data_IF_060566963319
#
_entry.id   IF_060566963319
#
_cell.length_a   1.000
_cell.length_b   1.000
_cell.length_c   1.000
_cell.angle_alpha   90.00
_cell.angle_beta   90.00
_cell.angle_gamma   90.00
#
_symmetry.space_group_name_H-M   'P 1'
#
loop_
_entity.id
_entity.type
_entity.pdbx_description
1 polymer ?
#
# COMPACT_ATOMS: atom_id res chain seq x y z
N UNK A 1 1.15 -29.49 10.23
CA UNK A 1 0.27 -28.18 10.42
C UNK A 1 -0.23 -28.52 8.84
N UNK A 2 -1.51 -28.12 8.85
CA UNK A 2 -2.62 -28.03 7.12
C UNK A 2 -2.12 -27.26 6.43
N UNK A 3 -1.73 -27.27 5.11
CA UNK A 3 -1.70 -26.56 4.50
C UNK A 3 -2.50 -25.10 4.21
N UNK A 4 -3.45 -25.41 4.86
CA UNK A 4 -5.02 -24.23 4.86
C UNK A 4 -4.20 -23.80 6.16
N UNK A 5 -3.86 -24.14 6.93
CA UNK A 5 -3.46 -23.47 8.23
C UNK A 5 -2.70 -22.06 7.84
N UNK A 6 -1.36 -22.90 6.92
CA UNK A 6 -0.19 -21.69 6.65
C UNK A 6 -0.55 -20.47 5.26
N UNK A 7 -1.56 -21.06 4.67
CA UNK A 7 -1.98 -20.19 3.72
C UNK A 7 -3.11 -19.18 4.55
N UNK A 8 -3.75 -19.29 5.73
CA UNK A 8 -4.23 -18.17 6.12
C UNK A 8 -3.65 -17.75 7.01
N UNK A 9 -2.42 -18.13 7.72
CA UNK A 9 -1.66 -17.10 8.93
C UNK A 9 -0.88 -15.95 7.78
N UNK A 10 -0.36 -16.46 6.60
CA UNK A 10 0.39 -15.92 5.83
C UNK A 10 -0.44 -14.77 4.88
N UNK A 11 -1.89 -14.92 4.68
CA UNK A 11 -3.34 -13.96 4.21
C UNK A 11 -3.51 -13.34 5.57
N UNK A 12 -3.29 -13.61 6.51
CA UNK A 12 -4.01 -13.08 7.92
C UNK A 12 -2.51 -11.83 8.22
N UNK A 13 -0.66 -12.50 8.19
CA UNK A 13 -0.12 -11.29 8.44
C UNK A 13 0.32 -10.56 7.24
N UNK A 14 -0.07 -10.52 5.88
CA UNK A 14 0.22 -9.49 4.53
C UNK A 14 -1.17 -8.64 4.96
N UNK A 15 -2.53 -9.13 5.57
CA UNK A 15 -3.28 -8.49 5.87
C UNK A 15 -3.34 -7.34 6.33
N UNK A 16 -2.94 -7.94 7.97
CA UNK A 16 -2.39 -7.12 9.02
C UNK A 16 -1.37 -5.86 8.61
N UNK A 17 -0.17 -6.26 8.13
CA UNK A 17 0.32 -5.39 7.71
C UNK A 17 0.09 -4.57 6.62
N UNK A 18 -0.88 -4.84 5.71
CA UNK A 18 -1.37 -4.05 4.74
C UNK A 18 -2.73 -3.31 5.61
N UNK A 19 -2.92 -3.66 6.64
CA UNK A 19 -3.89 -2.73 7.23
C UNK A 19 -3.19 -1.71 8.23
N UNK A 20 -2.28 -2.59 8.64
CA UNK A 20 -1.23 -1.19 9.38
C UNK A 20 -0.43 -0.27 8.74
N UNK A 21 -0.50 -0.14 7.34
CA UNK A 21 0.19 0.04 6.28
C UNK A 21 -1.12 1.14 5.84
N UNK A 22 -2.28 0.67 5.93
CA UNK A 22 -3.27 1.40 5.61
C UNK A 22 -3.89 2.04 6.77
N UNK A 23 -3.70 1.90 7.73
CA UNK A 23 -3.63 2.67 9.16
C UNK A 23 -3.14 3.93 9.38
N UNK A 24 -1.90 3.33 8.93
CA UNK A 24 -0.62 4.50 9.06
C UNK A 24 -1.19 5.35 8.01
N UNK A 25 -1.10 5.24 6.17
CA UNK A 25 -1.74 5.85 5.49
C UNK A 25 -3.26 6.44 5.67
N UNK A 26 -4.46 5.93 6.25
CA UNK A 26 -5.44 6.66 7.10
C UNK A 26 -5.37 7.87 8.15
N UNK A 27 -4.74 7.57 9.23
CA UNK A 27 -3.79 8.08 9.72
C UNK A 27 -3.24 9.32 9.50
N UNK A 28 -2.79 9.04 8.54
CA UNK A 28 -1.77 10.27 7.56
C UNK A 28 -2.53 10.61 6.53
N UNK A 29 -3.86 10.35 6.12
CA UNK A 29 -4.19 10.70 4.51
C UNK A 29 -6.07 11.30 4.18
N UNK A 30 -6.26 10.79 5.28
CA UNK A 30 -7.80 10.51 5.43
C UNK A 30 -8.33 11.56 6.46
N UNK A 31 -9.73 12.70 6.06
CA UNK A 31 -10.21 13.30 7.12
C UNK A 31 -9.57 14.40 7.85
N UNK A 32 -8.30 14.03 8.45
CA UNK A 32 -7.84 14.72 9.66
C UNK A 32 -6.93 16.36 9.23
N UNK A 33 -6.36 15.82 8.18
CA UNK A 33 -5.41 16.94 8.16
C UNK A 33 -5.77 17.80 6.36
N UNK A 34 -6.79 16.97 6.24
CA UNK A 34 -7.14 18.36 4.82
C UNK A 34 -8.57 19.29 5.06
N UNK A 35 -9.41 19.07 6.35
CA UNK A 35 -10.15 19.67 6.84
C UNK A 35 -9.55 21.16 7.53
N UNK A 36 -8.02 21.26 7.38
CA UNK A 36 -7.56 22.40 7.69
C UNK A 36 -7.80 23.99 6.54
N UNK A 37 -8.08 23.76 5.49
CA UNK A 37 -8.00 24.55 4.39
C UNK A 37 -9.60 25.57 4.28
N UNK A 38 -10.90 25.32 4.80
CA UNK A 38 -11.14 26.12 4.91
C UNK A 38 -11.66 26.71 6.24
N UNK A 39 -10.28 26.58 7.50
CA UNK A 39 -9.90 27.32 8.28
C UNK A 39 -9.10 26.93 9.18
N UNK A 40 -8.21 27.99 9.66
CA UNK A 40 -7.07 27.19 11.04
C UNK A 40 -8.06 26.83 12.47
N UNK A 41 -8.95 26.67 11.96
CA UNK A 41 -9.87 26.71 13.46
C UNK A 41 -10.65 24.93 13.25
N UNK A 42 -10.63 24.65 12.64
CA UNK A 42 -10.65 22.85 12.86
C UNK A 42 -10.21 22.40 13.29
N UNK A 43 -9.98 22.22 14.38
CA UNK A 43 -9.25 21.13 15.07
C UNK A 43 -9.21 19.52 14.26
N UNK A 44 -8.23 18.89 14.34
CA UNK A 44 -8.39 17.12 14.01
C UNK A 44 -9.11 16.41 14.38
N UNK A 45 -10.36 16.90 15.48
CA UNK A 45 -11.08 16.03 16.34
C UNK A 45 -12.44 16.57 15.45
N UNK A 46 -12.30 17.03 13.92
CA UNK A 46 -13.77 17.60 13.15
C UNK A 46 -14.86 18.05 14.60
N UNK A 47 -14.38 18.07 15.26
CA UNK A 47 -15.77 19.17 16.58
C UNK A 47 -15.39 20.88 16.62
N UNK A 48 -16.45 21.05 16.05
CA UNK A 48 -16.57 22.58 16.01
C UNK A 48 -17.09 23.14 17.08
N UNK A 49 -16.49 24.00 17.98
CA UNK A 49 -17.06 24.57 19.09
C UNK A 49 -18.41 25.61 18.75
N UNK A 50 -19.47 25.07 19.04
CA UNK A 50 -20.44 26.53 18.47
C UNK A 50 -20.23 28.07 18.65
N UNK A 51 -19.23 27.90 18.89
CA UNK A 51 -18.67 29.46 18.21
C UNK A 51 -18.22 29.64 17.30
N UNK A 52 -17.51 28.73 16.75
CA UNK A 52 -16.86 29.12 15.55
C UNK A 52 -17.47 28.19 14.51
N UNK A 53 -18.63 27.23 14.65
CA UNK A 53 -19.80 26.80 14.14
C UNK A 53 -20.34 27.97 13.94
N UNK A 54 -20.98 28.84 14.75
CA UNK A 54 -22.00 29.94 14.41
C UNK A 54 -21.14 31.36 13.53
N UNK A 55 -19.73 31.20 13.68
CA UNK A 55 -19.07 32.15 12.98
C UNK A 55 -18.99 31.75 11.38
N UNK A 56 -18.86 30.52 10.98
CA UNK A 56 -19.07 30.26 9.84
C UNK A 56 -20.29 30.03 8.97
N UNK A 57 -21.28 29.62 9.85
CA UNK A 57 -22.49 30.34 9.48
C UNK A 57 -23.08 31.51 8.97
N UNK A 58 -22.37 32.23 10.04
CA UNK A 58 -22.80 33.91 9.92
C UNK A 58 -21.55 34.45 8.74
N UNK A 59 -20.86 33.95 8.39
CA UNK A 59 -19.74 33.74 7.21
C UNK A 59 -20.48 34.53 5.64
N UNK A 60 -20.01 34.93 4.90
CA UNK A 60 -19.76 34.65 3.44
C UNK A 60 -20.62 33.78 2.79
N UNK A 61 -21.33 34.25 1.56
CA UNK A 61 -22.05 33.16 0.80
C UNK A 61 -21.22 32.21 -0.14
N UNK A 62 -19.96 32.73 -0.85
CA UNK A 62 -18.82 32.28 -1.06
C UNK A 62 -18.04 31.38 -0.28
N UNK A 63 -17.90 31.90 1.22
CA UNK A 63 -16.64 30.78 1.82
C UNK A 63 -18.32 29.55 2.09
N UNK A 64 -19.40 29.82 2.88
CA UNK A 64 -20.20 29.22 3.27
C UNK A 64 -20.47 27.74 1.82
N UNK A 65 -20.36 28.21 0.62
CA UNK A 65 -20.23 27.29 -0.65
C UNK A 65 -19.61 26.70 -0.69
N UNK A 66 -18.40 27.15 -0.08
CA UNK A 66 -16.78 26.25 -0.13
C UNK A 66 -16.67 25.04 0.74
N UNK A 67 -17.23 25.65 1.93
CA UNK A 67 -17.55 24.78 3.05
C UNK A 67 -18.14 23.53 3.02
N UNK A 68 -19.36 23.74 2.48
CA UNK A 68 -20.30 22.82 1.65
C UNK A 68 -19.76 21.51 0.94
N UNK A 69 -18.95 22.44 -0.23
CA UNK A 69 -18.42 21.23 -1.37
C UNK A 69 -17.22 20.79 -0.99
N UNK A 70 -16.14 21.26 0.40
CA UNK A 70 -15.31 20.56 1.30
C UNK A 70 -15.79 19.20 1.53
N UNK A 71 -16.93 19.77 2.74
CA UNK A 71 -18.07 18.76 3.26
C UNK A 71 -17.99 17.34 2.65
N UNK A 72 -18.37 17.67 1.42
CA UNK A 72 -19.13 16.49 0.45
C UNK A 72 -18.30 16.01 0.02
N UNK A 73 -16.82 16.17 0.33
CA UNK A 73 -15.63 16.01 -0.83
C UNK A 73 -15.32 14.80 0.41
N UNK A 74 -15.10 15.36 1.43
CA UNK A 74 -14.74 14.23 2.55
C UNK A 74 -15.73 13.38 2.41
N UNK A 75 -16.55 13.18 2.82
CA UNK A 75 -17.94 12.63 3.01
C UNK A 75 -17.73 11.55 1.90
N UNK A 76 -17.43 11.81 0.96
CA UNK A 76 -17.49 11.21 -0.87
C UNK A 76 -16.22 10.08 -0.45
N UNK A 77 -14.72 10.78 0.18
CA UNK A 77 -14.28 9.82 0.48
C UNK A 77 -14.22 8.84 1.40
N UNK A 78 -14.33 9.66 2.66
CA UNK A 78 -15.15 8.36 3.46
C UNK A 78 -16.10 7.13 3.24
N UNK A 79 -17.24 7.67 2.29
CA UNK A 79 -17.89 6.37 1.92
C UNK A 79 -16.99 5.51 0.96
N UNK A 80 -16.39 6.24 0.13
CA UNK A 80 -15.24 5.39 -0.96
C UNK A 80 -14.48 4.34 0.23
N UNK A 81 -13.58 4.79 1.24
CA UNK A 81 -13.20 4.11 2.05
C UNK A 81 -13.86 2.83 2.34
N UNK A 82 -15.04 3.07 3.25
CA UNK A 82 -15.88 2.21 3.59
C UNK A 82 -15.92 1.01 2.57
N UNK A 83 -16.45 1.56 1.79
CA UNK A 83 -16.60 0.18 0.48
C UNK A 83 -15.55 -0.67 0.49
N UNK A 84 -14.88 0.26 0.32
CA UNK A 84 -13.16 -0.75 -0.29
C UNK A 84 -13.08 -1.77 0.78
N UNK A 85 -13.13 -1.36 2.02
CA UNK A 85 -12.78 -2.22 3.27
C UNK A 85 -13.94 -2.97 3.51
N UNK A 86 -15.26 -2.46 3.54
CA UNK A 86 -16.31 -3.68 3.62
C UNK A 86 -16.22 -4.93 2.50
N UNK A 87 -15.87 -4.55 1.07
CA UNK A 87 -15.38 -5.46 -0.30
C UNK A 87 -14.59 -6.15 -0.02
N UNK A 88 -13.54 -6.38 0.81
CA UNK A 88 -12.22 -6.71 1.22
C UNK A 88 -12.81 -7.97 2.22
N UNK A 89 -13.61 -7.27 3.36
CA UNK A 89 -14.13 -8.50 4.55
C UNK A 89 -15.08 -8.80 3.40
N UNK A 90 -15.80 -8.57 2.99
CA UNK A 90 -17.05 -9.39 2.10
C UNK A 90 -18.41 -10.12 2.65
N UNK A 91 -19.34 -9.88 1.83
CA UNK A 91 -20.27 -10.49 2.44
C UNK A 91 -20.34 -12.01 3.29
N UNK A 92 -21.32 -12.31 4.08
CA UNK A 92 -22.13 -11.15 4.72
C UNK A 92 -21.54 -10.94 6.32
N UNK A 93 -21.28 -9.58 6.51
CA UNK A 93 -20.79 -8.59 7.61
C UNK A 93 -20.18 -9.85 9.23
N UNK A 94 -21.75 -10.04 9.63
CA UNK A 94 -21.75 -10.86 10.73
C UNK A 94 -21.15 -12.01 11.08
N UNK A 95 -20.75 -13.03 10.00
CA UNK A 95 -20.01 -13.79 10.26
C UNK A 95 -18.25 -13.35 10.43
N UNK A 96 -18.21 -12.44 9.71
CA UNK A 96 -16.36 -12.38 9.37
C UNK A 96 -15.82 -10.78 11.11
N UNK A 97 -17.01 -10.40 11.25
CA UNK A 97 -17.02 -9.95 12.63
C UNK A 97 -16.75 -10.68 14.04
N UNK A 98 -17.15 -12.19 13.42
CA UNK A 98 -16.17 -13.24 14.71
C UNK A 98 -15.07 -13.62 14.76
N UNK A 99 -14.69 -13.12 13.53
CA UNK A 99 -12.96 -13.72 13.56
C UNK A 99 -12.07 -12.64 13.82
N UNK A 100 -10.92 -12.97 14.26
CA UNK A 100 -10.31 -11.54 14.50
C UNK A 100 -9.30 -10.79 13.53
N UNK A 101 -9.20 -11.60 12.49
CA UNK A 101 -8.93 -11.39 10.89
C UNK A 101 -9.80 -9.56 10.50
N UNK A 102 -11.36 -10.52 10.71
CA UNK A 102 -12.72 -9.45 10.25
C UNK A 102 -12.73 -7.94 11.05
N UNK A 103 -12.36 -8.42 12.65
CA UNK A 103 -12.97 -7.35 13.63
C UNK A 103 -11.14 -6.40 13.33
N UNK A 104 -9.71 -6.79 13.35
CA UNK A 104 -9.05 -5.61 12.94
C UNK A 104 -9.20 -5.04 11.56
N UNK A 105 -9.71 -5.50 10.55
CA UNK A 105 -10.40 -4.86 9.11
C UNK A 105 -11.27 -3.70 9.65
N UNK A 106 -12.28 -4.27 10.76
CA UNK A 106 -13.77 -3.62 11.00
C UNK A 106 -13.20 -2.13 11.59
N UNK A 107 -12.50 -2.33 12.89
CA UNK A 107 -11.79 -1.32 13.82
C UNK A 107 -11.95 -0.21 12.62
N UNK A 108 -11.11 0.41 11.76
CA UNK A 108 -11.25 1.57 11.35
C UNK A 108 -12.46 2.00 10.89
N UNK A 109 -13.48 0.66 10.56
CA UNK A 109 -15.13 1.36 10.24
C UNK A 109 -15.80 2.06 11.24
N UNK A 110 -15.39 1.72 12.67
CA UNK A 110 -15.98 2.31 13.85
C UNK A 110 -15.68 3.81 13.75
N UNK A 111 -14.75 4.12 13.51
CA UNK A 111 -13.83 5.60 13.33
C UNK A 111 -14.65 6.19 12.09
N UNK A 112 -14.67 5.95 10.99
CA UNK A 112 -15.45 6.58 9.34
C UNK A 112 -16.62 6.50 10.37
N UNK A 113 -17.53 5.97 10.98
CA UNK A 113 -18.95 5.75 11.45
C UNK A 113 -18.84 7.32 12.16
N UNK A 114 -17.89 7.60 13.21
CA UNK A 114 -18.26 8.98 13.86
C UNK A 114 -18.25 10.07 12.81
N UNK A 115 -16.83 10.01 12.52
CA UNK A 115 -16.40 10.92 11.44
C UNK A 115 -17.44 11.41 10.21
N UNK A 116 -18.28 10.35 9.83
CA UNK A 116 -19.26 10.56 8.39
C UNK A 116 -20.49 11.16 9.68
N UNK A 117 -20.96 11.05 10.73
CA UNK A 117 -22.26 11.33 11.33
C UNK A 117 -21.58 12.95 11.29
N UNK A 118 -20.27 13.16 12.31
CA UNK A 118 -20.06 14.08 12.16
C UNK A 118 -19.86 15.24 11.05
N UNK A 119 -19.69 14.76 10.21
CA UNK A 119 -19.54 15.64 9.05
C UNK A 119 -20.72 15.92 8.37
N UNK A 120 -21.86 14.78 8.17
CA UNK A 120 -23.41 14.85 7.91
C UNK A 120 -24.20 16.26 8.51
N UNK A 121 -24.10 15.90 10.07
CA UNK A 121 -24.59 16.90 11.10
C UNK A 121 -24.08 18.18 10.88
N UNK A 122 -22.87 18.55 10.58
CA UNK A 122 -22.50 19.98 9.75
C UNK A 122 -22.69 20.18 8.49
N UNK A 123 -22.81 19.75 7.48
CA UNK A 123 -23.28 19.86 6.17
C UNK A 123 -24.53 20.02 5.78
N UNK A 124 -25.41 19.06 6.93
CA UNK A 124 -26.78 19.58 6.59
C UNK A 124 -27.02 20.97 7.19
N UNK A 125 -26.50 21.12 8.13
CA UNK A 125 -26.58 23.06 8.98
C UNK A 125 -26.54 23.68 7.82
N UNK A 126 -25.14 23.38 6.81
CA UNK A 126 -24.56 24.41 6.30
C UNK A 126 -25.66 24.46 5.20
N UNK A 127 -25.83 23.48 4.43
CA UNK A 127 -26.24 23.82 2.99
C UNK A 127 -27.73 23.99 3.51
N UNK A 128 -28.92 24.05 4.86
CA UNK A 128 -30.24 24.70 5.03
C UNK A 128 -29.53 26.22 5.19
N UNK A 129 -28.38 26.85 5.98
CA UNK A 129 -28.25 28.03 5.48
C UNK A 129 -28.23 28.68 4.28
N UNK A 130 -27.18 27.86 2.95
CA UNK A 130 -26.84 28.19 1.64
C UNK A 130 -28.20 28.39 1.33
N UNK A 131 -29.11 27.25 1.68
CA UNK A 131 -30.37 27.50 0.21
C UNK A 131 -31.23 28.80 0.77
N UNK A 132 -30.64 29.61 1.85
CA UNK A 132 -31.66 30.66 2.62
C UNK A 132 -30.77 31.86 1.41
N UNK A 133 -29.92 31.97 1.42
CA UNK A 133 -28.89 32.97 0.17
C UNK A 133 -29.04 33.12 -0.70
N UNK A 134 -28.54 31.85 -1.82
CA UNK A 134 -28.56 31.46 -3.16
C UNK A 134 -30.21 30.85 -3.78
N UNK A 135 -29.51 31.01 -4.99
CA UNK A 135 -30.66 31.25 -5.79
C UNK A 135 -31.05 29.61 -6.27
N UNK A 136 -32.05 29.13 -6.22
CA UNK A 136 -32.32 27.62 -6.50
C UNK A 136 -31.39 26.91 -7.51
N UNK A 137 -31.36 27.82 -8.45
CA UNK A 137 -30.47 26.96 -10.13
C UNK A 137 -29.13 27.00 -9.46
N UNK A 138 -28.29 27.50 -8.98
CA UNK A 138 -26.91 27.42 -7.80
C UNK A 138 -27.36 26.53 -6.98
N UNK A 139 -28.29 26.12 -5.98
CA UNK A 139 -28.37 24.91 -5.37
C UNK A 139 -28.04 23.86 -5.78
N UNK A 140 -28.80 23.75 -6.73
CA UNK A 140 -29.39 22.47 -7.46
C UNK A 140 -28.00 21.44 -7.34
N UNK A 141 -26.57 21.71 -7.88
CA UNK A 141 -25.66 21.32 -8.18
C UNK A 141 -25.07 20.59 -6.64
N UNK A 142 -24.95 21.34 -5.54
CA UNK A 142 -24.62 20.44 -4.13
C UNK A 142 -25.52 19.38 -3.46
N UNK A 143 -27.08 20.07 -3.69
CA UNK A 143 -28.25 19.34 -3.53
C UNK A 143 -28.02 17.68 -4.19
N UNK A 144 -27.86 17.88 -5.55
CA UNK A 144 -27.63 16.46 -6.21
C UNK A 144 -26.49 15.79 -5.78
N UNK A 145 -25.19 16.18 -5.20
CA UNK A 145 -24.47 15.35 -4.61
C UNK A 145 -24.44 15.23 -3.05
N UNK A 146 -25.51 16.32 -2.24
CA UNK A 146 -26.00 15.57 -1.01
C UNK A 146 -26.85 14.34 -1.18
N UNK A 147 -27.71 14.54 -2.28
CA UNK A 147 -28.38 12.80 -2.46
C UNK A 147 -27.56 11.67 -2.56
N UNK A 148 -26.75 11.98 -3.62
CA UNK A 148 -25.61 10.46 -3.67
C UNK A 148 -25.50 10.46 -2.15
N UNK A 149 -24.78 11.27 -1.94
CA UNK A 149 -24.23 11.26 -0.25
C UNK A 149 -24.79 10.19 0.63
N UNK A 150 -25.82 11.23 0.97
CA UNK A 150 -27.38 10.31 1.86
C UNK A 150 -27.75 8.91 1.35
N UNK A 151 -27.78 8.85 0.10
CA UNK A 151 -28.45 7.33 -0.25
C UNK A 151 -27.49 6.44 0.29
N UNK A 152 -25.96 6.35 -0.04
CA UNK A 152 -24.81 5.79 0.55
C UNK A 152 -24.87 5.85 1.72
N UNK A 153 -24.42 6.89 2.25
CA UNK A 153 -24.46 6.96 3.93
C UNK A 153 -25.13 6.26 4.48
N UNK A 154 -26.74 6.29 4.01
CA UNK A 154 -28.00 5.71 4.43
C UNK A 154 -27.57 4.10 4.46
N UNK A 155 -27.15 3.61 3.43
CA UNK A 155 -26.77 2.59 3.30
C UNK A 155 -25.86 1.60 3.94
N UNK A 156 -24.47 2.49 3.98
CA UNK A 156 -23.65 1.94 5.03
C UNK A 156 -23.90 2.08 6.89
N UNK A 157 -24.40 3.06 6.71
CA UNK A 157 -25.52 2.73 8.32
C UNK A 157 -26.30 1.60 8.80
N UNK A 158 -27.41 1.37 7.63
CA UNK A 158 -27.84 0.09 7.60
C UNK A 158 -26.99 -1.31 7.86
N UNK A 159 -26.14 -0.92 6.71
CA UNK A 159 -25.27 -2.21 6.71
C UNK A 159 -24.13 -2.35 8.13
N UNK A 160 -23.63 -1.24 8.47
CA UNK A 160 -22.72 -1.46 9.33
C UNK A 160 -24.01 -1.93 11.33
N UNK A 161 -24.91 -1.48 11.31
CA UNK A 161 -26.06 -1.55 12.12
C UNK A 161 -26.48 -2.99 12.08
N UNK A 162 -25.85 -4.00 11.25
CA UNK A 162 -26.25 -5.29 11.38
C UNK A 162 -25.18 -6.32 11.95
N UNK A 163 -24.16 -5.52 11.96
CA UNK A 163 -22.75 -5.94 12.67
C UNK A 163 -22.61 -5.89 14.31
N UNK A 164 -22.76 -6.96 15.07
CA UNK A 164 -22.23 -6.81 16.42
C UNK A 164 -21.16 -6.08 17.08
N UNK A 165 -20.11 -6.74 16.29
CA UNK A 165 -18.87 -5.91 16.61
C UNK A 165 -18.87 -4.22 16.45
N UNK A 166 -19.29 -3.94 15.34
CA UNK A 166 -19.60 -2.30 15.13
C UNK A 166 -20.20 -1.81 15.98
N UNK A 167 -21.52 -2.10 15.98
CA UNK A 167 -22.19 -1.88 17.37
C UNK A 167 -21.73 -2.36 19.06
N UNK A 168 -20.49 -2.67 19.07
CA UNK A 168 -19.85 -2.73 20.88
C UNK A 168 -18.67 -1.97 20.35
N UNK A 169 -18.40 -1.28 19.35
CA UNK A 169 -17.67 -0.46 19.53
C UNK A 169 -17.50 1.32 19.41
N UNK A 170 -18.89 1.40 18.67
CA UNK A 170 -19.56 2.92 18.21
C UNK A 170 -21.13 2.64 17.98
N UNK A 171 -22.00 3.42 18.76
CA UNK A 171 -23.24 3.54 19.04
C UNK A 171 -24.22 4.56 17.09
N UNK A 172 -23.52 2.99 16.21
CA UNK A 172 -24.52 3.43 14.92
C UNK A 172 -25.72 4.07 15.58
N UNK A 173 -26.21 5.50 14.57
CA UNK A 173 -26.74 6.14 14.66
C UNK A 173 -28.27 6.29 13.80
N UNK A 174 -29.47 6.40 14.16
CA UNK A 174 -30.07 6.00 13.33
C UNK A 174 -30.44 6.87 12.03
N UNK A 175 -30.67 6.37 10.64
CA UNK A 175 -31.05 7.34 9.48
C UNK A 175 -32.06 7.78 9.51
N UNK A 176 -32.54 8.91 8.99
CA UNK A 176 -34.13 9.30 9.20
C UNK A 176 -34.78 8.57 7.92
N UNK A 177 -35.81 8.30 7.89
CA UNK A 177 -36.93 7.48 6.46
C UNK A 177 -36.84 8.36 5.81
N UNK A 178 -37.26 9.52 6.14
CA UNK A 178 -37.05 11.02 4.90
C UNK A 178 -36.16 11.57 4.89
N UNK A 179 -35.63 11.73 3.64
CA UNK A 179 -34.52 12.29 2.73
C UNK A 179 -34.71 13.73 3.51
N UNK A 180 -33.90 14.84 3.71
CA UNK A 180 -33.75 16.02 4.07
C UNK A 180 -34.32 17.00 2.87
N UNK A 181 -35.73 17.74 2.72
CA UNK A 181 -35.67 18.40 1.64
C UNK A 181 -35.10 19.97 2.57
N UNK A 182 -34.33 20.65 1.91
CA UNK A 182 -33.83 21.63 2.01
C UNK A 182 -34.95 22.97 2.19
N UNK A 183 -36.18 22.90 1.68
CA UNK A 183 -37.31 23.78 1.12
C UNK A 183 -37.45 24.36 2.49
N UNK A 184 -38.21 23.77 3.96
CA UNK A 184 -38.39 24.18 4.63
C UNK A 184 -37.24 24.25 6.20
N UNK A 185 -37.08 25.25 6.86
CA UNK A 185 -36.04 25.25 7.96
C UNK A 185 -36.31 24.66 9.12
N UNK A 186 -37.81 24.57 8.82
CA UNK A 186 -38.23 23.45 10.37
C UNK A 186 -38.25 21.96 10.17
N UNK A 187 -37.77 21.45 8.85
CA UNK A 187 -37.53 20.18 8.89
C UNK A 187 -35.85 19.53 9.15
N UNK A 188 -35.34 20.71 9.18
CA UNK A 188 -33.91 20.56 10.20
C UNK A 188 -33.81 19.61 10.84
N UNK A 189 -34.85 19.75 12.22
CA UNK A 189 -34.51 18.83 13.29
C UNK A 189 -34.61 17.78 13.27
N UNK A 190 -35.73 17.33 12.16
CA UNK A 190 -36.25 15.92 11.65
C UNK A 190 -35.23 14.95 10.49
N UNK A 191 -34.20 16.12 10.48
CA UNK A 191 -32.95 15.29 9.33
C UNK A 191 -32.00 15.06 9.99
N UNK A 192 -31.65 15.84 11.23
CA UNK A 192 -30.64 15.73 11.84
C UNK A 192 -30.32 14.06 12.73
N UNK A 193 -29.12 13.45 12.52
CA UNK A 193 -28.39 12.42 13.12
C UNK A 193 -27.94 12.67 14.54
N UNK A 194 -28.12 11.56 15.30
CA UNK A 194 -27.32 11.48 16.58
C UNK A 194 -26.02 11.57 16.21
N UNK A 195 -24.56 12.61 17.02
CA UNK A 195 -23.40 11.98 16.64
C UNK A 195 -23.21 10.54 17.13
N UNK A 196 -22.04 9.84 16.44
CA UNK A 196 -21.64 8.40 16.80
C UNK A 196 -20.98 8.63 18.07
N UNK A 197 -21.35 7.98 18.67
CA UNK A 197 -20.48 7.88 20.07
C UNK A 197 -19.63 6.91 20.00
N UNK A 198 -18.01 7.19 20.63
CA UNK A 198 -17.21 5.55 20.81
C UNK A 198 -17.52 5.16 21.94
N UNK A 199 -18.15 3.87 22.28
CA UNK A 199 -18.30 3.23 23.32
C UNK A 199 -16.76 3.10 23.97
N UNK A 200 -16.54 3.72 24.85
CA UNK A 200 -15.51 3.54 25.85
C UNK A 200 -15.81 2.61 26.86
N UNK A 201 -16.12 1.26 26.87
CA UNK A 201 -16.32 0.10 28.34
C UNK A 201 -15.21 0.09 28.08
N UNK A 202 -14.63 0.20 29.43
CA UNK A 202 -13.72 -0.35 30.52
C UNK A 202 -14.62 -1.60 30.92
N UNK A 203 -14.97 -2.35 30.06
CA UNK A 203 -15.07 -4.18 30.85
C UNK A 203 -16.12 -4.75 29.98
N UNK A 204 -16.32 -4.96 29.43
CA UNK A 204 -16.64 -6.53 28.56
C UNK A 204 -17.21 -7.37 29.50
N UNK A 205 -18.98 -6.97 30.01
CA UNK A 205 -19.59 -7.78 31.58
C UNK A 205 -20.96 -8.48 30.47
N UNK A 206 -21.14 -9.74 30.10
CA UNK A 206 -21.96 -10.16 29.60
C UNK A 206 -23.27 -10.06 31.10
N UNK A 207 -24.18 -9.79 30.38
CA UNK A 207 -25.32 -8.81 30.73
C UNK A 207 -25.93 -10.20 31.51
N UNK A 208 -25.99 -10.28 33.16
CA UNK A 208 -27.10 -10.85 33.70
C UNK A 208 -28.28 -9.52 34.27
N UNK A 209 -29.48 -9.71 34.04
CA UNK A 209 -30.15 -9.23 34.36
C UNK A 209 -30.39 -8.72 35.79
N UNK A 210 -30.88 -7.34 36.43
CA UNK A 210 -31.85 -7.02 37.27
C UNK A 210 -31.99 -5.56 37.08
N UNK A 211 -33.48 -5.60 36.83
CA UNK A 211 -34.14 -4.32 36.22
C UNK A 211 -34.01 -3.09 37.24
N UNK A 212 -33.77 -2.16 37.45
CA UNK A 212 -34.15 -0.77 38.21
C UNK A 212 -35.42 -0.89 38.65
N UNK A 213 -35.71 -0.78 39.89
CA UNK A 213 -36.94 0.40 40.31
C UNK A 213 -36.56 1.54 41.02
N UNK A 214 -36.81 2.62 40.12
CA UNK A 214 -36.89 4.07 40.79
C UNK A 214 -38.26 4.04 41.42
N UNK A 215 -38.90 4.23 42.49
CA UNK A 215 -39.68 4.88 43.44
C UNK A 215 -39.16 6.28 44.16
N UNK A 216 -39.82 7.13 42.94
CA UNK A 216 -40.09 8.46 44.43
C UNK A 216 -41.57 8.60 45.40
N UNK A 217 -41.84 9.13 45.77
CA UNK A 217 -42.62 9.47 47.09
C UNK A 217 -42.20 10.57 47.69
N UNK A 218 -42.91 12.15 47.49
CA UNK A 218 -43.26 12.72 47.88
C UNK A 218 -44.15 13.86 48.69
N UNK A 219 -44.83 13.62 49.76
CA UNK A 219 -45.77 14.06 50.35
C UNK A 219 -46.35 13.47 51.60
N UNK A 220 -46.76 13.85 52.76
CA UNK A 220 -47.25 15.23 52.76
C UNK A 220 -47.88 15.87 54.45
N UNK A 221 -47.85 17.41 54.23
CA UNK A 221 -48.65 17.60 55.62
C UNK A 221 -48.13 18.11 56.50
N UNK A 222 -48.09 19.33 57.14
CA UNK A 222 -48.81 20.67 57.97
C UNK A 222 -49.01 20.86 59.15
N UNK A 223 -48.70 21.81 59.75
CA UNK A 223 -48.94 22.21 61.02
C UNK A 223 -47.89 22.12 62.25
N UNK A 224 -47.30 23.63 62.39
CA UNK A 224 -47.84 24.99 63.34
C UNK A 224 -47.23 25.32 64.62
N UNK A 225 -46.66 25.98 65.63
CA UNK A 225 -47.01 26.14 66.73
C UNK A 225 -45.99 26.09 67.64
N UNK A 226 -45.11 27.18 67.88
CA UNK A 226 -44.45 27.66 69.17
C UNK A 226 -45.10 27.01 70.59
N UNK A 227 -43.78 26.91 71.27
CA UNK A 227 -43.74 27.05 72.83
C UNK A 227 -44.62 27.14 73.47
N UNK A 228 -44.85 27.30 75.33
CA UNK A 228 -43.65 26.50 76.08
C UNK A 228 -43.90 25.58 77.46
N UNK A 229 -43.11 25.52 78.33
CA UNK A 229 -43.05 25.37 79.47
C UNK A 229 -43.12 24.05 79.95
N UNK A 230 -42.19 24.15 80.92
CA UNK A 230 -41.87 23.35 82.61
C UNK A 230 -42.56 22.28 83.18
N UNK A 231 -41.93 20.94 83.35
CA UNK A 231 -41.89 20.44 84.79
C UNK A 231 -40.37 19.30 85.28
N UNK A 232 -39.83 20.02 85.94
CA UNK A 232 -38.91 19.31 86.30
C UNK A 232 -38.90 17.63 87.36
N UNK A 233 -38.44 16.33 86.95
CA UNK A 233 -38.70 14.82 87.55
C UNK A 233 -39.75 13.87 86.80
N UNK A 234 -39.45 12.79 86.26
CA UNK A 234 -38.50 11.44 87.07
C UNK A 234 -37.40 11.43 86.02
N UNK A 235 -35.99 12.38 86.06
CA UNK A 235 -35.11 12.04 85.02
C UNK A 235 -34.10 10.85 85.05
N UNK A 236 -34.40 10.10 85.97
CA UNK A 236 -33.35 8.86 86.74
C UNK A 236 -33.70 7.83 85.83
N UNK A 237 -35.02 7.42 85.57
CA UNK A 237 -35.67 6.55 84.82
C UNK A 237 -35.14 6.32 83.51
N UNK A 238 -35.66 7.42 82.57
CA UNK A 238 -35.76 7.76 81.49
C UNK A 238 -34.00 7.90 81.22
N UNK A 239 -33.01 8.55 81.84
CA UNK A 239 -31.77 8.66 81.62
C UNK A 239 -30.76 6.70 81.38
N UNK A 240 -32.03 6.07 82.22
CA UNK A 240 -31.03 4.67 82.51
C UNK A 240 -32.20 3.84 81.00
N UNK A 241 -33.45 4.08 80.34
CA UNK A 241 -33.67 3.59 79.59
C UNK A 241 -33.08 4.39 78.14
N UNK A 242 -32.65 5.68 78.38
CA UNK A 242 -31.75 5.93 77.43
C UNK A 242 -30.45 5.36 76.84
N UNK A 243 -29.92 4.94 77.99
CA UNK A 243 -29.08 4.21 77.92
C UNK A 243 -28.42 2.67 77.44
N UNK A 244 -29.59 1.97 78.19
CA UNK A 244 -29.70 0.78 77.48
C UNK A 244 -29.90 0.46 75.81
N UNK A 245 -30.86 1.57 75.25
CA UNK A 245 -31.15 1.56 74.12
C UNK A 245 -29.92 2.59 73.57
N UNK A 246 -29.00 3.11 73.96
CA UNK A 246 -27.33 3.42 73.45
C UNK A 246 -26.62 2.36 73.10
N UNK A 247 -26.45 1.45 74.45
CA UNK A 247 -25.58 0.20 74.46
C UNK A 247 -25.94 -0.84 73.46
N UNK A 248 -27.75 -0.73 73.59
CA UNK A 248 -28.07 -1.95 72.24
C UNK A 248 -27.43 -1.20 71.06
N UNK A 249 -27.65 -0.13 70.95
CA UNK A 249 -27.42 0.13 69.44
C UNK A 249 -25.62 0.43 69.02
N UNK A 250 -24.49 0.49 70.56
CA UNK A 250 -23.41 0.05 69.73
C UNK A 250 -23.17 -1.21 69.86
N UNK A 251 -23.68 -1.95 70.29
CA UNK A 251 -23.89 -3.60 69.90
C UNK A 251 -24.12 -3.68 68.55
N UNK A 252 -25.11 -3.62 68.13
CA UNK A 252 -25.47 -3.46 67.06
C UNK A 252 -24.42 -3.05 65.82
N UNK A 253 -24.41 -1.47 66.05
CA UNK A 253 -23.19 -1.29 65.31
C UNK A 253 -21.81 -1.68 65.01
N UNK A 254 -21.49 -1.92 66.63
CA UNK A 254 -19.98 -3.30 66.54
C UNK A 254 -20.13 -4.48 66.02
N UNK A 255 -21.42 -5.28 65.53
CA UNK A 255 -21.85 -5.81 64.71
C UNK A 255 -21.51 -5.80 63.43
N UNK A 256 -22.24 -4.83 62.91
CA UNK A 256 -22.58 -4.37 61.62
C UNK A 256 -21.29 -3.96 61.27
N UNK A 257 -20.00 -3.43 61.90
CA UNK A 257 -18.70 -2.92 61.84
C UNK A 257 -17.78 -4.45 61.26
N UNK A 258 -18.17 -5.25 62.26
CA UNK A 258 -17.41 -6.60 62.29
C UNK A 258 -17.94 -6.98 61.08
N UNK A 259 -19.25 -7.12 60.05
CA UNK A 259 -19.41 -8.06 59.28
C UNK A 259 -19.33 -6.99 57.66
N UNK A 260 -19.21 -6.05 57.99
CA UNK A 260 -18.73 -5.20 56.78
C UNK A 260 -16.84 -5.23 56.58
N UNK A 261 -16.39 -5.44 57.50
CA UNK A 261 -15.05 -5.74 57.87
C UNK A 261 -14.40 -7.18 57.55
N UNK A 262 -15.42 -8.14 57.56
CA UNK A 262 -15.49 -9.91 56.80
C UNK A 262 -15.49 -9.34 55.48
N UNK A 263 -16.65 -8.31 54.85
CA UNK A 263 -17.22 -8.74 53.70
C UNK A 263 -15.74 -7.85 52.95
N UNK A 264 -15.56 -6.95 53.11
CA UNK A 264 -14.19 -6.03 52.98
C UNK A 264 -13.50 -7.17 52.61
N UNK A 265 -12.74 -7.66 53.65
CA UNK A 265 -11.83 -8.78 53.36
C UNK A 265 -11.80 -10.12 52.52
N UNK A 266 -13.43 -10.64 52.21
CA UNK A 266 -13.44 -11.44 51.67
C UNK A 266 -13.20 -10.66 49.72
N UNK A 267 -13.99 -9.37 49.51
CA UNK A 267 -13.97 -8.90 48.54
C UNK A 267 -12.39 -8.81 48.06
N UNK A 268 -11.42 -8.32 49.05
CA UNK A 268 -10.09 -8.44 48.76
C UNK A 268 -9.31 -9.56 48.26
N UNK A 269 -9.59 -10.59 49.16
CA UNK A 269 -8.82 -11.81 48.53
C UNK A 269 -9.79 -12.89 47.72
N UNK A 270 -10.41 -12.26 47.23
CA UNK A 270 -11.15 -12.63 45.48
C UNK A 270 -10.58 -11.78 44.19
N UNK A 271 -10.46 -10.19 44.71
CA UNK A 271 -9.82 -9.54 44.24
C UNK A 271 -7.92 -9.68 43.98
N UNK A 272 -7.44 -10.43 44.89
CA UNK A 272 -6.00 -11.07 44.54
C UNK A 272 -6.18 -12.15 43.86
N UNK A 273 -6.95 -12.83 44.10
CA UNK A 273 -7.03 -14.22 43.40
C UNK A 273 -6.87 -13.87 41.41
N UNK A 274 -7.89 -12.80 41.37
CA UNK A 274 -8.45 -12.67 40.32
C UNK A 274 -7.20 -12.06 39.38
N UNK A 275 -5.95 -11.21 40.67
CA UNK A 275 -4.60 -10.56 40.02
C UNK A 275 -4.39 -11.64 39.64
N UNK A 276 -3.97 -12.39 40.70
CA UNK A 276 -2.76 -13.83 40.38
C UNK A 276 -3.86 -14.70 38.66
N UNK A 277 -4.56 -14.80 38.61
CA UNK A 277 -5.01 -15.48 37.20
C UNK A 277 -4.78 -14.80 36.69
N UNK A 278 -4.58 -13.21 36.24
CA UNK A 278 -4.38 -12.25 35.14
C UNK A 278 -3.24 -12.83 34.83
N UNK A 279 -2.40 -12.33 36.50
CA UNK A 279 -0.80 -12.34 36.06
C UNK A 279 -0.23 -13.83 35.03
N UNK A 280 -0.43 -14.79 35.77
CA UNK A 280 -0.61 -15.83 34.95
C UNK A 280 -0.99 -16.36 33.70
N UNK A 281 -1.59 -15.58 33.24
CA UNK A 281 -2.59 -15.77 31.78
C UNK A 281 -1.71 -14.73 30.59
N UNK A 282 -1.32 -13.52 31.43
CA UNK A 282 0.07 -12.64 30.64
C UNK A 282 1.24 -13.50 30.66
N UNK A 283 1.91 -13.83 31.59
CA UNK A 283 3.10 -14.22 31.74
C UNK A 283 2.69 -15.74 30.82
N UNK A 284 1.90 -16.51 30.50
CA UNK A 284 1.55 -17.32 29.29
C UNK A 284 1.49 -16.97 28.14
N UNK A 285 0.38 -15.72 27.84
CA UNK A 285 0.98 -15.29 26.49
C UNK A 285 2.15 -14.35 26.22
N UNK A 286 3.00 -14.25 26.87
CA UNK A 286 3.84 -13.73 26.57
C UNK A 286 5.01 -14.68 26.26
N UNK A 287 4.41 -16.05 26.99
CA UNK A 287 5.69 -17.35 26.37
C UNK A 287 5.33 -17.38 25.02
N UNK A 288 3.76 -17.90 25.17
CA UNK A 288 3.24 -17.84 23.49
C UNK A 288 3.89 -16.99 22.19
N UNK A 289 3.79 -15.72 22.74
CA UNK A 289 4.21 -14.70 21.95
C UNK A 289 5.41 -14.99 21.55
N UNK A 290 6.64 -15.34 22.33
CA UNK A 290 7.98 -15.41 22.63
C UNK A 290 8.49 -16.75 21.24
N UNK A 291 7.62 -17.34 21.60
CA UNK A 291 7.40 -19.02 20.90
C UNK A 291 6.88 -18.41 19.15
N UNK A 292 5.98 -17.67 18.87
CA UNK A 292 5.72 -17.35 17.78
C UNK A 292 6.83 -16.37 17.19
N UNK A 293 7.19 -15.81 17.93
CA UNK A 293 8.44 -14.40 17.42
C UNK A 293 9.52 -14.90 16.86
N UNK A 294 10.25 -16.25 17.45
CA UNK A 294 11.44 -17.40 17.17
C UNK A 294 10.98 -18.26 15.74
N UNK A 295 9.57 -18.46 16.22
CA UNK A 295 8.71 -19.56 14.21
C UNK A 295 8.71 -18.44 13.22
N UNK A 296 8.46 -16.97 13.65
CA UNK A 296 8.84 -16.46 12.84
C UNK A 296 9.85 -15.81 11.83
N UNK A 297 10.96 -15.55 12.95
CA UNK A 297 12.43 -15.49 12.40
C UNK A 297 13.00 -16.66 11.85
N UNK A 298 12.63 -17.96 12.03
CA UNK A 298 13.13 -19.11 11.28
C UNK A 298 12.32 -19.33 10.03
N UNK A 299 11.07 -19.10 9.75
CA UNK A 299 10.55 -18.59 8.54
C UNK A 299 10.72 -17.58 7.45
N UNK A 300 11.40 -16.57 8.17
CA UNK A 300 12.13 -15.40 7.42
C UNK A 300 13.53 -15.75 6.71
N UNK A 301 14.51 -16.79 7.77
CA UNK A 301 15.50 -17.57 7.44
C UNK A 301 15.61 -18.46 6.38
N UNK A 302 14.51 -19.07 6.09
CA UNK A 302 14.21 -20.13 5.35
C UNK A 302 13.69 -19.25 4.09
N UNK A 303 12.87 -18.43 4.02
CA UNK A 303 12.40 -17.49 2.83
C UNK A 303 13.84 -16.73 2.33
N UNK A 304 14.75 -16.93 3.09
CA UNK A 304 16.09 -15.76 2.63
C UNK A 304 17.05 -17.19 2.32
N UNK A 305 16.92 -17.86 2.33
CA UNK A 305 17.69 -19.00 1.81
C UNK A 305 17.01 -19.57 0.21
N UNK A 306 15.74 -19.83 0.35
CA UNK A 306 14.90 -19.94 -0.69
C UNK A 306 15.21 -18.86 -2.13
N UNK A 307 15.81 -17.21 -1.68
CA UNK A 307 15.82 -16.41 -2.33
C UNK A 307 16.70 -17.11 -3.01
N UNK A 308 18.21 -16.94 -2.31
CA UNK A 308 19.44 -17.05 -2.64
C UNK A 308 19.70 -18.50 -3.57
N UNK A 309 18.67 -19.67 -3.30
CA UNK A 309 18.66 -20.68 -4.15
C UNK A 309 18.02 -20.33 -5.28
N UNK A 310 17.23 -19.84 -6.05
CA UNK A 310 16.47 -19.19 -7.25
C UNK A 310 17.60 -18.14 -7.79
N UNK A 311 18.20 -17.65 -7.07
CA UNK A 311 19.56 -16.56 -7.77
C UNK A 311 20.78 -17.51 -8.20
N UNK A 312 21.16 -18.41 -7.27
CA UNK A 312 22.27 -19.65 -7.56
C UNK A 312 22.02 -20.57 -8.55
N UNK A 313 20.63 -20.58 -8.67
CA UNK A 313 19.91 -21.31 -10.02
C UNK A 313 20.26 -20.31 -11.34
N UNK A 314 19.37 -19.62 -11.62
CA UNK A 314 19.84 -18.45 -12.48
C UNK A 314 21.02 -18.15 -12.71
N UNK A 315 22.02 -17.82 -11.90
CA UNK A 315 23.68 -17.75 -12.55
C UNK A 315 24.06 -19.29 -13.00
N UNK A 316 23.77 -20.33 -12.56
CA UNK A 316 23.64 -21.86 -13.07
C UNK A 316 23.59 -21.53 -14.08
N UNK A 317 22.40 -21.39 -14.71
CA UNK A 317 21.67 -20.91 -16.07
C UNK A 317 21.99 -20.25 -17.16
N UNK A 318 22.93 -19.02 -16.72
CA UNK A 318 23.65 -17.96 -17.49
C UNK A 318 24.96 -18.88 -17.50
N UNK A 319 25.81 -19.39 -16.78
CA UNK A 319 26.95 -20.14 -16.76
C UNK A 319 26.99 -20.67 -17.91
N UNK A 320 25.97 -22.09 -17.96
CA UNK A 320 25.48 -23.11 -18.80
C UNK A 320 25.55 -22.75 -20.34
N UNK A 321 24.43 -21.30 -20.31
CA UNK A 321 24.65 -20.38 -21.94
C UNK A 321 25.71 -20.09 -22.46
N UNK A 322 26.67 -19.24 -21.14
CA UNK A 322 28.19 -18.88 -21.90
C UNK A 322 28.71 -20.04 -21.75
N UNK A 323 28.54 -21.03 -21.34
CA UNK A 323 29.97 -22.45 -21.57
C UNK A 323 29.29 -22.76 -23.37
N UNK A 324 28.13 -22.59 -23.35
CA UNK A 324 27.21 -23.07 -25.13
C UNK A 324 27.95 -21.77 -26.03
N UNK A 325 27.64 -20.71 -26.13
CA UNK A 325 28.49 -19.86 -26.58
C UNK A 325 29.66 -19.59 -27.24
N UNK A 326 30.24 -19.97 -25.91
CA UNK A 326 32.10 -20.15 -26.09
C UNK A 326 32.16 -21.42 -26.66
N UNK A 327 31.46 -22.11 -26.62
CA UNK A 327 31.70 -23.43 -27.89
C UNK A 327 31.58 -23.16 -28.87
N UNK A 328 30.63 -22.31 -29.42
CA UNK A 328 30.40 -22.31 -30.72
C UNK A 328 30.93 -21.22 -31.43
N UNK A 329 31.65 -20.49 -30.47
CA UNK A 329 32.68 -19.39 -30.73
C UNK A 329 34.22 -20.30 -31.45
N UNK A 330 34.65 -20.90 -29.94
CA UNK A 330 35.54 -22.31 -31.01
C UNK A 330 35.20 -22.92 -31.83
N UNK A 331 34.35 -23.43 -32.58
CA UNK A 331 33.87 -24.35 -33.52
C UNK A 331 34.35 -22.87 -34.58
N UNK A 332 33.41 -21.73 -34.83
CA UNK A 332 33.79 -20.87 -35.83
C UNK A 332 35.11 -20.98 -36.02
N UNK A 333 35.97 -20.37 -35.02
CA UNK A 333 37.00 -19.79 -35.18
C UNK A 333 38.29 -21.22 -35.98
N UNK A 334 37.48 -22.16 -35.16
CA UNK A 334 38.35 -23.28 -36.30
C UNK A 334 38.29 -23.57 -37.42
N UNK A 335 37.02 -23.52 -38.33
CA UNK A 335 36.44 -23.05 -39.37
C UNK A 335 37.02 -21.94 -40.18
N UNK A 336 37.29 -20.39 -39.15
CA UNK A 336 38.04 -19.74 -40.14
C UNK A 336 39.42 -19.91 -40.38
N UNK A 337 40.53 -20.57 -39.09
CA UNK A 337 41.52 -20.85 -38.93
C UNK A 337 41.91 -21.79 -40.22
N UNK A 338 40.76 -23.03 -40.63
CA UNK A 338 40.58 -23.92 -41.90
C UNK A 338 40.94 -23.22 -43.32
N UNK A 339 39.91 -22.22 -43.11
CA UNK A 339 39.52 -20.81 -44.22
C UNK A 339 40.86 -20.46 -44.37
N UNK A 340 41.46 -19.91 -43.37
CA UNK A 340 42.41 -18.76 -43.35
C UNK A 340 44.32 -19.95 -43.88
N UNK A 341 44.21 -20.92 -43.61
CA UNK A 341 45.39 -21.68 -44.28
C UNK A 341 45.36 -22.57 -45.54
N UNK A 342 43.66 -22.53 -45.99
CA UNK A 342 43.73 -22.89 -47.50
C UNK A 342 43.94 -21.51 -48.63
N UNK A 343 43.52 -20.21 -47.91
CA UNK A 343 44.06 -18.97 -48.38
C UNK A 343 45.71 -19.00 -48.49
N UNK A 344 45.76 -19.18 -47.91
CA UNK A 344 47.62 -18.91 -47.67
C UNK A 344 47.91 -20.25 -48.78
N UNK A 345 48.12 -21.70 -48.73
CA UNK A 345 48.05 -22.35 -49.65
C UNK A 345 47.95 -21.85 -51.30
N UNK A 346 46.81 -21.44 -51.18
CA UNK A 346 46.90 -20.87 -52.54
C UNK A 346 47.17 -19.34 -53.12
N UNK A 347 47.61 -18.90 -51.67
CA UNK A 347 48.65 -17.68 -52.20
C UNK A 347 49.84 -17.75 -52.44
N UNK A 348 50.71 -18.94 -51.79
CA UNK A 348 51.93 -19.43 -52.21
C UNK A 348 52.03 -20.27 -53.39
N UNK A 349 50.85 -20.78 -54.15
CA UNK A 349 50.98 -21.53 -55.68
C UNK A 349 50.71 -19.96 -56.48
N UNK A 350 49.89 -19.01 -56.66
CA UNK A 350 50.11 -18.29 -56.80
C UNK A 350 51.03 -17.47 -56.94
N UNK A 351 51.87 -17.35 -55.98
CA UNK A 351 53.18 -16.12 -56.23
C UNK A 351 54.35 -17.56 -56.71
N UNK A 352 54.13 -18.56 -56.55
CA UNK A 352 54.88 -19.82 -57.86
C UNK A 352 54.38 -19.38 -59.40
N UNK A 353 53.06 -19.20 -59.21
CA UNK A 353 52.99 -19.32 -60.57
C UNK A 353 53.18 -17.64 -61.68
N UNK A 354 53.36 -17.00 -60.46
CA UNK A 354 53.99 -15.47 -60.84
C UNK A 354 55.48 -15.41 -61.32
N UNK A 355 56.03 -16.46 -60.54
CA UNK A 355 57.70 -16.53 -60.60
C UNK A 355 57.95 -17.43 -62.03
N UNK A 356 57.37 -18.66 -62.37
CA UNK A 356 57.11 -18.83 -63.65
C UNK A 356 56.99 -17.77 -64.47
N UNK A 357 55.90 -16.82 -64.48
CA UNK A 357 55.21 -16.15 -65.84
C UNK A 357 56.47 -14.89 -65.99
N UNK A 358 57.20 -14.73 -64.90
CA UNK A 358 58.39 -13.91 -64.98
C UNK A 358 59.49 -14.26 -65.85
N UNK A 359 59.73 -15.58 -65.41
CA UNK A 359 60.85 -16.23 -65.91
C UNK A 359 60.69 -16.55 -67.68
N UNK A 360 59.02 -17.07 -67.94
CA UNK A 360 58.56 -17.36 -69.69
C UNK A 360 58.77 -16.04 -69.90
N UNK A 361 58.17 -14.95 -68.92
CA UNK A 361 58.67 -13.41 -70.37
C UNK A 361 60.28 -13.29 -70.23
N UNK A 362 61.29 -12.95 -69.52
CA UNK A 362 62.45 -13.30 -69.36
C UNK A 362 63.34 -13.99 -70.66
N UNK A 363 63.15 -15.30 -70.47
CA UNK A 363 62.95 -16.35 -71.84
C UNK A 363 62.76 -15.64 -73.16
N UNK A 364 61.17 -15.07 -73.29
CA UNK A 364 60.52 -14.73 -74.73
C UNK A 364 61.69 -13.47 -74.85
N UNK A 365 62.14 -12.56 -73.86
CA UNK A 365 62.85 -11.39 -74.10
C UNK A 365 64.10 -11.86 -75.13
N UNK A 366 64.76 -13.25 -73.97
CA UNK A 366 65.83 -13.24 -74.73
C UNK A 366 65.77 -14.31 -76.02
N UNK A 367 64.94 -14.48 -76.40
CA UNK A 367 64.71 -15.07 -77.82
C UNK A 367 64.45 -14.13 -78.86
N UNK A 368 63.49 -13.45 -78.31
CA UNK A 368 63.70 -11.91 -79.29
C UNK A 368 65.12 -11.32 -79.39
N UNK A 369 65.52 -11.28 -78.38
CA UNK A 369 67.02 -10.71 -78.78
C UNK A 369 67.85 -11.56 -79.59
N UNK A 370 67.74 -12.85 -79.20
CA UNK A 370 68.78 -13.60 -80.37
C UNK A 370 67.97 -13.88 -81.81
N UNK A 371 66.63 -13.42 -82.02
CA UNK A 371 65.94 -13.26 -83.14
C UNK A 371 66.90 -12.10 -84.01
N UNK A 372 66.91 -10.96 -83.32
CA UNK A 372 66.92 -9.72 -83.59
C UNK A 372 68.54 -9.62 -84.29
N UNK A 373 69.73 -10.52 -83.19
CA UNK A 373 70.74 -10.51 -83.82
C UNK A 373 71.07 -11.61 -84.85
N UNK A 374 70.04 -12.89 -85.31
CA UNK A 374 70.28 -13.46 -86.39
C UNK A 374 69.49 -12.92 -87.28
N UNK A 375 68.84 -11.71 -87.32
CA UNK A 375 68.33 -10.69 -88.82
C UNK A 375 69.23 -9.78 -88.78
N UNK A 376 69.89 -9.42 -88.13
CA UNK A 376 71.29 -8.60 -88.48
C UNK A 376 72.13 -8.97 -88.92
N UNK A 377 72.96 -10.53 -88.33
CA UNK A 377 74.03 -11.29 -89.12
C UNK A 377 73.79 -11.64 -90.22
N UNK A 378 72.24 -12.02 -90.44
CA UNK A 378 71.80 -12.18 -91.89
C UNK A 378 71.44 -11.60 -92.73
N UNK A 379 71.33 -10.15 -92.08
CA UNK A 379 71.63 -8.84 -92.74
C UNK A 379 73.15 -8.32 -93.41
N UNK A 380 74.43 -8.78 -92.41
CA UNK A 380 75.75 -9.17 -92.81
C UNK A 380 76.22 -10.39 -93.90
N UNK A 381 75.54 -10.98 -93.86
CA UNK A 381 76.05 -11.41 -94.91
C UNK A 381 76.01 -11.53 -96.38
N UNK A 382 74.48 -11.01 -96.45
CA UNK A 382 73.83 -10.72 -97.43
C UNK A 382 74.59 -9.26 -97.87
N UNK A 383 74.52 -8.59 -96.98
CA UNK A 383 75.92 -7.32 -97.46
C UNK A 383 77.33 -7.89 -97.87
N UNK A 384 77.98 -8.52 -97.35
CA UNK A 384 79.03 -9.31 -97.77
C UNK A 384 79.24 -10.11 -99.19
N UNK A 385 78.44 -10.56 -99.53
CA UNK A 385 77.50 -11.58 -100.54
C UNK A 385 77.75 -10.67 -101.88
N UNK A 386 77.10 -9.24 -101.76
CA UNK A 386 76.66 -8.48 -102.44
C UNK A 386 77.93 -8.05 -102.55
N UNK A 387 78.43 -7.64 -101.61
CA UNK A 387 80.30 -6.81 -102.38
C UNK A 387 81.08 -8.16 -102.68
N UNK A 388 81.47 -9.59 -102.74
CA UNK A 388 81.65 -10.59 -103.06
C UNK A 388 81.20 -10.44 -104.44
N UNK A 389 79.97 -10.01 -104.95
CA UNK A 389 79.53 -10.64 -106.35
C UNK A 389 79.77 -9.29 -106.68
N UNK A 390 79.99 -8.28 -106.73
CA UNK A 390 80.54 -6.65 -107.03
C UNK A 390 81.93 -6.57 -107.32
N UNK A 391 82.79 -7.63 -106.59
CA UNK A 391 83.97 -7.64 -106.89
C UNK A 391 84.32 -9.04 -107.90
N UNK A 392 83.82 -10.01 -107.99
CA UNK A 392 83.53 -10.77 -108.89
C UNK A 392 83.19 -10.47 -110.23
N UNK A 393 82.12 -9.79 -110.49
CA UNK A 393 81.86 -9.14 -111.47
C UNK A 393 83.08 -7.85 -111.99
N UNK A 394 84.16 -6.92 -111.12
CA UNK A 394 84.75 -6.90 -111.46
C UNK A 394 86.19 -7.35 -112.03
N UNK A 395 86.50 -8.55 -111.40
CA UNK A 395 87.29 -9.60 -111.61
C UNK A 395 86.89 -10.29 -113.32
N UNK A 396 85.81 -10.39 -113.16
CA UNK A 396 85.13 -10.91 -114.42
C UNK A 396 85.30 -10.08 -116.11
N UNK A 397 85.23 -8.71 -115.59
CA UNK A 397 85.63 -7.47 -116.20
C UNK A 397 86.96 -6.88 -116.90
N UNK A 398 87.74 -7.84 -115.97
CA UNK A 398 89.22 -7.77 -116.22
C UNK A 398 90.02 -8.47 -116.64
N UNK A 399 89.23 -9.93 -116.61
CA UNK A 399 89.28 -11.16 -117.81
C UNK A 399 89.10 -10.99 -118.79
N UNK A 400 88.18 -10.08 -119.60
CA UNK A 400 87.48 -9.45 -120.73
C UNK A 400 88.56 -8.24 -121.54
N UNK A 401 89.60 -8.05 -120.35
CA UNK A 401 90.57 -6.76 -121.35
C UNK A 401 91.51 -7.19 -121.63
N UNK A 402 92.07 -8.17 -122.71
CA UNK A 402 92.99 -8.93 -123.58
C UNK A 402 92.70 -7.21 -124.90
N UNK A 403 93.89 -6.51 -124.77
CA UNK A 403 93.93 -5.83 -126.44
C UNK A 403 94.82 -6.23 -127.15
N UNK A 404 94.46 -6.53 -128.21
CA UNK A 404 94.96 -7.07 -129.39
C UNK A 404 96.23 -5.89 -129.40
N UNK A 405 97.31 -6.19 -130.22
CA UNK A 405 98.58 -5.86 -130.83
C UNK A 405 98.59 -4.30 -130.78
N UNK A 406 100.07 -3.72 -130.58
CA UNK A 406 100.96 -3.46 -131.66
C UNK A 406 102.19 -3.12 -130.77
#
# INVERSE_FOLDING_TARGET
>A
MDRFTFYKNMKAERLVRSIEQQYKTIETATSRQCFATCDQNFDGSLHLSDKHFNASISGEVDYLYGCCLEMLDQLDKLLHLQSVVLDVVGKPLERKSQTGQGQCLLAPIALVIVDVSILYRHLLQFMFKLRQEIAADAFRSPCNRFHSVYLEMKAFFETASTSQYLQSLVKVPGVPETEPTFLNASSLDHCLISEATEVFDSGVRFAGENKTFSRDSSGAKKSSLLRPESSVLPQQIALQGQQYKKEFEVKTLRGELEDARRQKEELMDDARSRIEQYEKRLTQLEKENDLYKKSLENLKACARIEECEEKLRKAKEEDDLQKKKLNDVKKTNEELRRTVALAEKKNTEVKSLLEKKRECESNLANMQGINNLLELKYKEVLCSYSVLSFVGMRLRCRSSAMPNRS
#
